data_IF_327113528016
#
_entry.id   IF_327113528016
#
_cell.length_a   1.000
_cell.length_b   1.000
_cell.length_c   1.000
_cell.angle_alpha   90.00
_cell.angle_beta   90.00
_cell.angle_gamma   90.00
#
_symmetry.space_group_name_H-M   'P 1'
#
loop_
_entity.id
_entity.type
_entity.pdbx_description
1 polymer ?
#
# COMPACT_ATOMS: atom_id res chain seq x y z
N UNK A 1 51.94 6.88 28.92
CA UNK A 1 50.45 7.84 28.33
C UNK A 1 50.59 7.65 26.85
N UNK A 2 51.08 7.39 26.09
CA UNK A 2 50.89 7.04 24.37
C UNK A 2 51.33 5.56 24.24
N UNK A 3 51.62 4.88 24.91
CA UNK A 3 51.75 3.20 24.68
C UNK A 3 50.43 3.07 25.21
N UNK A 4 49.62 3.05 25.80
CA UNK A 4 48.12 2.72 26.06
C UNK A 4 47.27 2.89 24.97
N UNK A 5 46.73 4.12 24.77
CA UNK A 5 46.31 4.51 23.52
C UNK A 5 46.21 3.63 22.19
N UNK A 6 47.40 2.74 22.15
CA UNK A 6 47.82 2.36 20.88
C UNK A 6 47.00 0.80 21.23
N UNK A 7 47.31 0.29 22.37
CA UNK A 7 46.60 -1.04 22.57
C UNK A 7 45.33 -0.85 22.57
N UNK A 8 44.71 0.19 22.92
CA UNK A 8 43.24 0.31 22.68
C UNK A 8 42.24 0.71 21.36
N UNK A 9 43.70 0.77 20.24
CA UNK A 9 42.96 0.42 19.19
C UNK A 9 43.51 -0.20 18.59
N UNK A 10 44.56 -0.86 18.70
CA UNK A 10 44.62 -2.00 18.10
C UNK A 10 43.56 -3.39 18.68
N UNK A 11 43.25 -3.50 20.07
CA UNK A 11 41.82 -4.47 20.32
C UNK A 11 40.82 -3.80 19.67
N UNK A 12 40.32 -2.96 19.64
CA UNK A 12 39.05 -2.20 18.85
C UNK A 12 38.86 -2.48 17.05
N UNK A 13 40.13 -2.80 16.88
CA UNK A 13 40.47 -2.73 15.45
C UNK A 13 40.23 -4.50 15.18
N UNK A 14 40.53 -5.55 16.04
CA UNK A 14 40.25 -7.03 15.98
C UNK A 14 39.20 -7.57 16.06
N UNK A 15 38.28 -6.81 16.97
CA UNK A 15 37.00 -7.39 17.19
C UNK A 15 36.03 -7.05 16.29
N UNK A 16 36.58 -5.85 15.52
CA UNK A 16 35.39 -5.65 14.62
C UNK A 16 35.64 -6.42 13.20
N UNK A 17 36.60 -7.29 12.85
CA UNK A 17 36.56 -7.53 12.08
C UNK A 17 36.17 -9.53 12.06
N UNK A 18 35.84 -9.94 13.25
CA UNK A 18 35.43 -11.55 13.26
C UNK A 18 33.84 -11.62 13.25
N UNK A 19 32.94 -10.11 13.41
CA UNK A 19 31.58 -10.24 12.76
C UNK A 19 31.03 -9.79 11.52
N UNK A 20 31.38 -10.01 10.47
CA UNK A 20 31.17 -9.84 9.13
C UNK A 20 29.85 -11.23 9.21
N UNK A 21 28.71 -10.97 9.26
CA UNK A 21 27.31 -12.08 9.75
C UNK A 21 27.84 -12.78 8.42
N UNK A 22 27.49 -14.17 7.88
CA UNK A 22 27.50 -15.05 6.85
C UNK A 22 26.26 -14.30 5.95
N UNK A 23 25.65 -13.64 6.61
CA UNK A 23 24.51 -12.21 6.12
C UNK A 23 25.33 -11.69 4.79
N UNK A 24 26.50 -10.80 4.92
CA UNK A 24 27.03 -10.42 4.45
C UNK A 24 27.52 -10.78 3.12
N UNK A 25 27.82 -12.10 2.97
CA UNK A 25 28.69 -12.54 1.85
C UNK A 25 27.34 -12.97 0.91
N UNK A 26 26.05 -13.05 1.28
CA UNK A 26 25.03 -13.61 0.73
C UNK A 26 24.46 -12.38 -0.37
N UNK A 27 24.69 -12.31 -1.89
CA UNK A 27 23.94 -11.71 -2.43
C UNK A 27 22.87 -11.04 -2.06
N UNK A 28 22.12 -9.42 -2.18
CA UNK A 28 20.73 -9.58 -2.27
C UNK A 28 19.55 -9.92 -3.07
N UNK A 29 19.69 -10.75 -4.27
CA UNK A 29 19.00 -11.60 -4.71
C UNK A 29 18.67 -13.04 -3.79
N UNK A 30 19.26 -13.51 -3.35
CA UNK A 30 19.45 -14.67 -3.02
C UNK A 30 18.74 -14.40 -1.40
N UNK A 31 18.78 -13.28 -0.91
CA UNK A 31 17.80 -13.08 0.18
C UNK A 31 16.39 -12.60 -0.24
N UNK A 32 16.71 -12.32 -1.14
CA UNK A 32 14.62 -12.05 -1.90
C UNK A 32 14.62 -13.39 -2.21
N UNK A 33 14.91 -14.17 -2.69
CA UNK A 33 14.55 -16.04 -2.97
C UNK A 33 14.28 -16.32 -1.71
N UNK A 34 15.08 -16.49 -0.61
CA UNK A 34 14.80 -16.67 0.98
C UNK A 34 13.17 -16.67 1.52
N UNK A 35 13.06 -14.72 1.44
CA UNK A 35 12.10 -14.34 2.01
C UNK A 35 10.77 -14.52 0.95
N UNK A 36 11.08 -15.08 -0.02
CA UNK A 36 9.71 -15.38 -0.90
C UNK A 36 9.73 -16.96 -0.45
N UNK A 37 10.64 -17.52 -0.41
CA UNK A 37 10.55 -19.56 0.39
C UNK A 37 9.64 -19.30 1.44
N UNK A 38 10.43 -18.42 2.13
CA UNK A 38 9.80 -18.25 3.72
C UNK A 38 8.45 -17.80 3.66
N UNK A 39 7.82 -16.67 2.54
CA UNK A 39 6.25 -16.34 2.50
C UNK A 39 6.00 -17.94 2.14
N UNK A 40 6.32 -18.40 0.55
CA UNK A 40 5.62 -19.61 0.51
C UNK A 40 5.85 -20.53 1.64
N UNK A 41 6.42 -20.77 2.38
CA UNK A 41 6.37 -21.99 3.43
C UNK A 41 5.56 -21.29 4.45
N UNK A 42 5.35 -20.28 4.84
CA UNK A 42 3.97 -19.93 5.89
C UNK A 42 3.01 -19.92 5.29
N UNK A 43 2.35 -19.51 3.92
CA UNK A 43 1.21 -19.63 3.25
C UNK A 43 0.93 -21.08 3.34
N UNK A 44 1.66 -21.91 3.04
CA UNK A 44 1.57 -23.18 3.11
C UNK A 44 1.15 -24.01 4.41
N UNK A 45 1.80 -23.76 5.09
CA UNK A 45 1.50 -23.84 6.60
C UNK A 45 -0.13 -23.32 7.14
N UNK A 46 -0.45 -22.21 6.57
CA UNK A 46 -1.37 -21.67 7.24
C UNK A 46 -3.12 -22.49 6.61
N UNK A 47 -2.58 -22.80 4.86
CA UNK A 47 -3.16 -23.10 3.97
C UNK A 47 -3.65 -24.75 4.45
N UNK A 48 -2.87 -25.48 5.66
CA UNK A 48 -3.28 -27.02 6.37
C UNK A 48 -3.95 -26.54 7.27
N UNK A 49 -3.38 -25.92 8.17
CA UNK A 49 -4.47 -25.62 9.53
C UNK A 49 -6.37 -25.04 8.90
N UNK A 50 -7.21 -26.23 9.85
CA UNK A 50 -7.95 -25.83 9.41
C UNK A 50 -9.25 -25.01 9.98
N UNK A 51 -8.35 -24.05 10.85
CA UNK A 51 -8.98 -22.83 11.29
C UNK A 51 -8.72 -21.86 10.32
N UNK A 52 -7.45 -21.52 9.72
CA UNK A 52 -6.99 -20.56 8.55
C UNK A 52 -7.47 -21.25 7.64
N UNK A 53 -7.60 -22.52 7.35
CA UNK A 53 -7.92 -23.06 5.58
C UNK A 53 -8.80 -22.16 4.80
N UNK A 54 -10.01 -21.71 5.75
CA UNK A 54 -10.88 -20.98 4.82
C UNK A 54 -10.72 -19.53 4.19
N UNK A 55 -9.77 -18.63 5.23
CA UNK A 55 -9.13 -17.96 4.60
C UNK A 55 -7.77 -17.62 3.77
N UNK A 56 -6.86 -19.02 3.98
CA UNK A 56 -5.79 -19.24 3.08
C UNK A 56 -6.02 -20.37 2.35
N UNK A 57 -6.79 -20.27 1.41
CA UNK A 57 -6.34 -21.56 0.35
C UNK A 57 -5.41 -22.21 -0.50
N UNK A 58 -5.32 -23.87 -0.16
CA UNK A 58 -4.34 -24.13 -1.03
C UNK A 58 -3.66 -23.52 -2.37
N UNK A 59 -2.29 -23.60 -2.91
CA UNK A 59 -2.13 -22.99 -3.47
C UNK A 59 -2.55 -23.48 -5.28
N UNK A 60 -2.38 -24.92 -4.85
CA UNK A 60 -2.88 -25.98 -5.57
C UNK A 60 -4.18 -25.31 -6.48
N UNK A 61 -5.54 -25.39 -5.34
CA UNK A 61 -6.59 -25.13 -5.41
C UNK A 61 -6.87 -23.61 -6.35
N UNK A 62 -5.80 -22.52 -5.55
CA UNK A 62 -5.88 -21.25 -6.17
C UNK A 62 -5.58 -21.55 -8.27
N UNK A 63 -4.44 -22.31 -8.11
CA UNK A 63 -3.95 -21.98 -9.73
C UNK A 63 -5.22 -22.94 -10.43
N UNK A 64 -5.60 -24.48 -9.94
CA UNK A 64 -6.84 -24.57 -10.28
C UNK A 64 -8.10 -23.83 -10.55
N UNK A 65 -8.39 -22.77 -9.87
CA UNK A 65 -9.64 -21.69 -10.11
C UNK A 65 -8.91 -20.68 -10.92
N UNK A 66 -7.73 -20.51 -11.04
CA UNK A 66 -7.42 -19.40 -12.22
C UNK A 66 -7.63 -20.20 -13.67
N UNK A 67 -7.14 -21.38 -13.55
CA UNK A 67 -7.19 -22.14 -14.40
C UNK A 67 -8.50 -22.63 -15.58
N UNK A 68 -9.68 -22.44 -14.28
CA UNK A 68 -11.19 -22.60 -14.33
C UNK A 68 -11.60 -21.35 -15.51
N UNK A 69 -11.17 -20.56 -14.60
CA UNK A 69 -11.64 -19.09 -15.17
C UNK A 69 -10.83 -18.09 -15.94
N UNK A 70 -9.76 -18.92 -16.71
CA UNK A 70 -9.29 -19.05 -18.23
C UNK A 70 -9.94 -20.00 -19.10
N UNK A 71 -10.49 -21.33 -18.83
CA UNK A 71 -11.20 -21.86 -19.58
C UNK A 71 -12.87 -21.39 -19.57
N UNK A 72 -13.53 -20.89 -19.13
CA UNK A 72 -14.92 -20.53 -18.83
C UNK A 72 -14.74 -19.27 -19.70
N UNK A 73 -13.62 -18.11 -19.93
CA UNK A 73 -13.51 -16.69 -20.27
C UNK A 73 -13.90 -15.81 -19.46
N UNK A 74 -13.95 -15.71 -18.06
CA UNK A 74 -14.61 -14.66 -17.76
C UNK A 74 -13.50 -13.83 -16.78
N UNK A 75 -12.01 -14.37 -16.82
CA UNK A 75 -11.09 -14.02 -16.25
C UNK A 75 -10.78 -12.58 -16.78
N UNK A 76 -10.84 -12.39 -18.05
CA UNK A 76 -10.43 -11.44 -18.80
C UNK A 76 -11.78 -10.11 -19.05
N UNK A 77 -13.11 -10.87 -18.88
CA UNK A 77 -13.84 -9.52 -18.35
C UNK A 77 -14.27 -8.90 -16.84
N UNK A 78 -13.75 -9.99 -15.84
CA UNK A 78 -13.65 -9.45 -14.85
C UNK A 78 -12.24 -8.62 -14.53
N UNK A 79 -11.23 -9.01 -15.22
CA UNK A 79 -10.36 -8.25 -14.92
C UNK A 79 -10.83 -6.64 -16.07
N UNK A 80 -11.36 -6.49 -16.91
CA UNK A 80 -11.61 -5.24 -17.16
C UNK A 80 -12.76 -4.63 -16.36
N UNK A 81 -13.40 -5.49 -16.08
CA UNK A 81 -14.63 -5.13 -14.63
C UNK A 81 -13.92 -4.08 -14.05
N UNK A 82 -12.94 -4.47 -13.31
CA UNK A 82 -12.31 -4.51 -12.36
C UNK A 82 -11.27 -2.77 -12.40
N UNK A 83 -10.38 -3.13 -13.99
CA UNK A 83 -10.12 -2.00 -14.37
C UNK A 83 -10.64 -0.23 -14.75
N UNK A 84 -11.34 -0.64 -15.06
CA UNK A 84 -12.89 0.57 -15.24
C UNK A 84 -13.71 0.91 -14.34
N UNK A 85 -13.69 -0.13 -13.12
CA UNK A 85 -13.85 0.39 -11.46
C UNK A 85 -12.72 1.28 -11.10
N UNK A 86 -11.56 0.95 -10.85
CA UNK A 86 -10.01 1.79 -10.56
C UNK A 86 -10.07 2.79 -11.63
N UNK A 87 -9.96 2.82 -12.76
CA UNK A 87 -9.79 3.77 -13.50
C UNK A 87 -10.98 5.12 -13.39
N UNK A 88 -12.23 4.69 -13.07
CA UNK A 88 -13.21 5.75 -13.31
C UNK A 88 -13.29 5.80 -11.86
N UNK A 89 -13.13 5.60 -10.92
CA UNK A 89 -13.17 6.24 -9.70
C UNK A 89 -11.78 6.96 -9.19
N UNK A 90 -10.72 6.64 -9.94
CA UNK A 90 -9.19 7.11 -9.84
C UNK A 90 -9.89 8.99 -10.74
N UNK A 91 -9.97 9.06 -11.95
CA UNK A 91 -10.35 10.17 -12.20
C UNK A 91 -11.75 11.23 -11.86
N UNK A 92 -12.50 10.27 -10.93
CA UNK A 92 -13.50 11.17 -10.60
C UNK A 92 -13.05 11.80 -9.29
N UNK A 93 -11.87 11.24 -8.91
CA UNK A 93 -11.41 11.83 -7.73
C UNK A 93 -10.40 12.51 -7.63
N UNK A 94 -9.66 12.39 -8.46
CA UNK A 94 -8.48 13.41 -9.12
C UNK A 94 -9.43 14.66 -9.56
N UNK A 95 -9.88 14.32 -10.59
CA UNK A 95 -11.24 15.70 -10.77
C UNK A 95 -10.91 16.34 -10.48
N UNK A 96 -11.61 16.13 -9.14
CA UNK A 96 -12.45 16.85 -7.44
C UNK A 96 -11.94 17.21 -6.83
N UNK A 97 -10.57 16.63 -6.66
CA UNK A 97 -9.82 16.88 -5.65
C UNK A 97 -8.44 17.94 -6.40
N UNK A 98 -8.48 18.15 -7.22
CA UNK A 98 -7.66 18.78 -8.10
C UNK A 98 -8.00 20.62 -8.09
N UNK A 99 -9.11 21.14 -8.46
CA UNK A 99 -9.94 22.12 -7.85
C UNK A 99 -9.88 22.63 -6.41
N UNK A 100 -10.30 21.68 -5.79
CA UNK A 100 -10.24 21.92 -4.14
C UNK A 100 -9.05 22.06 -3.89
N UNK A 101 -7.89 21.23 -4.32
CA UNK A 101 -7.05 21.51 -3.72
C UNK A 101 -5.99 22.90 -3.80
N UNK A 102 -6.20 23.21 -4.76
CA UNK A 102 -5.82 24.60 -5.70
C UNK A 102 -6.48 25.79 -4.79
N UNK A 103 -7.61 25.42 -4.71
CA UNK A 103 -8.53 26.54 -3.70
C UNK A 103 -7.79 26.74 -2.33
N UNK A 104 -7.41 25.19 -1.88
CA UNK A 104 -7.42 25.39 -0.45
C UNK A 104 -5.43 25.96 -0.23
N UNK A 105 -4.92 25.48 -1.15
CA UNK A 105 -3.85 26.25 -1.44
C UNK A 105 -3.78 28.25 -1.34
N UNK A 106 -4.74 28.61 -2.67
CA UNK A 106 -4.92 29.97 -2.50
C UNK A 106 -5.93 30.38 -1.53
N UNK A 107 -6.36 30.07 -0.84
CA UNK A 107 -7.41 30.52 0.35
C UNK A 107 -7.41 30.57 1.58
N UNK A 108 -7.05 30.57 2.14
CA UNK A 108 -6.59 30.48 3.83
C UNK A 108 -8.12 30.21 4.45
N UNK A 109 -8.93 30.61 4.19
CA UNK A 109 -10.68 30.48 4.75
C UNK A 109 -10.98 28.93 4.35
N UNK A 110 -10.34 28.77 3.34
CA UNK A 110 -11.69 27.36 2.09
C UNK A 110 -10.62 26.30 2.82
N UNK A 111 -8.80 26.65 2.79
CA UNK A 111 -7.99 25.58 3.78
C UNK A 111 -8.51 25.12 5.43
N UNK A 112 -8.90 26.15 6.14
CA UNK A 112 -9.29 26.07 7.32
C UNK A 112 -10.35 25.73 7.83
N UNK A 113 -11.59 25.28 6.54
CA UNK A 113 -12.54 24.88 7.08
C UNK A 113 -12.17 23.37 6.29
N UNK A 114 -11.93 23.06 5.35
CA UNK A 114 -11.50 21.83 4.96
C UNK A 114 -10.54 20.98 5.29
N UNK A 115 -9.60 21.72 5.57
CA UNK A 115 -8.47 20.54 5.84
C UNK A 115 -8.62 20.03 6.95
N UNK A 116 -9.57 20.09 8.11
CA UNK A 116 -9.65 19.43 9.52
C UNK A 116 -10.70 18.45 9.00
N UNK A 117 -11.66 18.46 8.01
CA UNK A 117 -12.58 17.25 7.77
C UNK A 117 -11.55 16.14 6.89
N UNK A 118 -10.98 16.73 5.73
CA UNK A 118 -10.40 15.83 5.66
C UNK A 118 -9.32 15.03 6.24
N UNK A 119 -8.54 15.95 7.07
CA UNK A 119 -7.75 14.73 8.00
C UNK A 119 -8.11 13.87 8.99
N UNK A 120 -9.52 14.40 9.21
CA UNK A 120 -10.54 13.74 10.04
C UNK A 120 -10.55 12.44 9.43
N UNK A 121 -11.15 12.43 7.80
CA UNK A 121 -11.50 11.47 7.25
C UNK A 121 -10.98 10.18 7.17
N UNK A 122 -9.50 11.18 6.66
CA UNK A 122 -8.30 10.25 5.61
C UNK A 122 -8.05 9.57 6.89
N UNK A 123 -8.19 9.70 8.46
CA UNK A 123 -7.45 8.50 9.59
C UNK A 123 -8.04 7.33 9.20
N UNK A 124 -9.61 7.55 8.78
CA UNK A 124 -10.68 6.31 8.64
C UNK A 124 -10.19 5.41 7.82
N UNK A 125 -9.86 3.92 7.79
CA UNK A 125 -9.47 3.18 6.35
C UNK A 125 -10.79 2.91 5.62
N UNK A 126 -10.42 3.18 4.52
CA UNK A 126 -11.36 3.44 2.81
C UNK A 126 -12.15 1.53 3.31
N UNK A 127 -12.02 0.83 3.92
CA UNK A 127 -12.55 -0.31 3.85
C UNK A 127 -13.42 -0.26 5.25
N UNK A 128 -13.45 0.50 6.42
CA UNK A 128 -15.04 0.72 7.26
C UNK A 128 -16.13 1.48 6.35
N UNK A 129 -15.78 2.01 5.70
CA UNK A 129 -16.94 2.12 4.87
C UNK A 129 -17.97 1.80 3.81
N UNK A 130 -16.96 0.39 3.35
CA UNK A 130 -17.60 -0.45 2.65
C UNK A 130 -18.84 -0.71 2.82
N UNK A 131 -19.01 -1.41 4.01
CA UNK A 131 -20.18 -2.08 4.40
C UNK A 131 -21.55 -0.80 4.10
N UNK A 132 -21.38 0.16 4.73
CA UNK A 132 -22.37 1.49 4.41
C UNK A 132 -22.44 1.54 3.08
N UNK A 133 -21.47 2.07 2.05
CA UNK A 133 -21.53 2.08 0.84
C UNK A 133 -22.41 0.90 0.25
N UNK A 134 -22.06 -0.21 0.57
CA UNK A 134 -22.74 -1.29 -0.05
C UNK A 134 -24.43 -1.26 0.46
N UNK A 135 -24.69 -0.84 2.35
CA UNK A 135 -26.18 -0.37 1.87
C UNK A 135 -27.01 0.24 1.01
N UNK A 136 -25.98 1.56 1.07
CA UNK A 136 -26.46 2.51 0.16
C UNK A 136 -26.69 2.73 -1.10
N UNK A 137 -25.72 2.04 -1.87
CA UNK A 137 -25.23 2.01 -2.90
C UNK A 137 -25.60 0.78 -4.08
N UNK A 138 -26.02 -0.58 -3.02
CA UNK A 138 -26.28 -1.77 -3.35
C UNK A 138 -25.07 -2.62 -3.72
N UNK A 139 -25.22 -3.64 -4.06
CA UNK A 139 -23.71 -4.60 -4.39
C UNK A 139 -23.69 -4.65 -6.34
N UNK A 140 -22.30 -4.98 -6.73
CA UNK A 140 -21.99 -4.51 -7.59
C UNK A 140 -20.72 -2.96 -7.63
N UNK A 141 -21.07 -3.01 -9.46
CA UNK A 141 -19.44 -1.83 -9.57
C UNK A 141 -19.30 -0.63 -8.90
N UNK A 142 -20.88 -0.64 -8.59
CA UNK A 142 -21.24 1.46 -7.96
C UNK A 142 -20.05 1.52 -7.13
N UNK A 143 -20.28 0.81 -5.72
CA UNK A 143 -19.66 0.98 -4.71
C UNK A 143 -18.20 0.96 -4.49
N UNK A 144 -18.09 -0.07 -5.72
CA UNK A 144 -16.19 0.13 -5.72
C UNK A 144 -15.95 1.28 -6.23
N UNK A 145 -16.39 1.97 -7.17
CA UNK A 145 -16.20 3.09 -7.89
C UNK A 145 -16.57 4.27 -6.64
N UNK A 146 -16.89 4.09 -5.90
CA UNK A 146 -17.12 5.36 -4.73
C UNK A 146 -16.15 5.07 -3.89
N UNK A 147 -15.88 3.79 -3.21
CA UNK A 147 -14.76 3.73 -2.18
C UNK A 147 -13.33 3.96 -3.00
N UNK A 148 -13.37 3.99 -3.98
CA UNK A 148 -12.47 4.22 -5.05
C UNK A 148 -12.19 6.18 -5.18
N UNK A 149 -12.97 6.27 -5.46
CA UNK A 149 -13.46 7.98 -5.82
C UNK A 149 -13.12 8.56 -4.20
N UNK A 150 -13.61 8.67 -3.02
CA UNK A 150 -13.69 9.13 -1.68
C UNK A 150 -12.19 8.36 -1.52
N UNK A 151 -11.21 7.20 -2.06
CA UNK A 151 -10.17 7.64 -1.00
C UNK A 151 -9.06 7.68 -1.93
N UNK A 152 -9.11 8.09 -3.25
CA UNK A 152 -8.86 9.15 -4.32
C UNK A 152 -8.79 10.71 -4.03
N UNK A 153 -9.84 10.89 -3.83
CA UNK A 153 -10.09 12.27 -3.17
C UNK A 153 -9.30 13.00 -2.20
N UNK A 154 -9.31 12.29 -1.34
CA UNK A 154 -9.05 12.52 0.38
C UNK A 154 -7.10 12.75 -0.13
N UNK A 155 -6.83 11.84 -0.57
CA UNK A 155 -5.08 11.67 -0.40
C UNK A 155 -4.91 12.70 -1.52
N UNK A 156 -5.17 12.64 -3.19
CA UNK A 156 -4.96 13.50 -4.21
C UNK A 156 -5.45 15.20 -3.36
N UNK A 157 -6.27 15.19 -2.47
CA UNK A 157 -6.25 16.90 -2.50
C UNK A 157 -5.12 17.52 -1.33
N UNK A 158 -4.77 16.21 0.04
CA UNK A 158 -3.70 16.52 0.72
C UNK A 158 -2.50 16.86 -0.25
N UNK A 159 -2.20 15.92 -1.16
CA UNK A 159 -0.79 15.84 -1.94
C UNK A 159 -1.22 17.00 -2.60
N UNK A 160 -1.59 17.13 -3.53
CA UNK A 160 -1.38 18.27 -4.36
C UNK A 160 -1.44 19.72 -3.70
N UNK A 161 -2.34 20.08 -2.76
CA UNK A 161 -2.31 20.93 -1.70
C UNK A 161 -1.17 21.19 -0.89
N UNK A 162 -0.44 20.08 -0.68
CA UNK A 162 1.23 20.04 -0.02
C UNK A 162 2.22 20.29 -1.04
N UNK A 163 1.90 19.75 -1.93
CA UNK A 163 2.28 19.85 -3.34
C UNK A 163 2.66 21.56 -3.46
N UNK A 164 1.59 22.47 -4.45
CA UNK A 164 1.63 23.67 -3.98
C UNK A 164 1.91 24.54 -3.02
N UNK A 165 1.81 24.46 -2.04
CA UNK A 165 2.35 24.83 -0.78
C UNK A 165 3.93 24.97 -0.79
N UNK A 166 4.49 23.83 -1.15
CA UNK A 166 5.96 23.67 -0.50
C UNK A 166 6.94 24.10 -1.94
N UNK A 167 5.90 24.88 -3.14
CA UNK A 167 6.90 25.34 -4.16
C UNK A 167 6.63 26.49 -3.74
N UNK A 168 5.98 27.71 -3.56
CA UNK A 168 5.82 28.95 -2.66
C UNK A 168 7.12 29.29 -1.82
N UNK A 169 7.36 28.37 -0.55
CA UNK A 169 8.34 28.38 0.13
C UNK A 169 10.02 28.54 -0.09
N UNK A 170 10.22 28.06 -1.24
CA UNK A 170 11.23 27.83 -1.94
C UNK A 170 11.62 29.03 -3.52
N UNK A 171 10.67 29.91 -3.18
CA UNK A 171 11.28 31.07 -4.36
C UNK A 171 11.10 32.55 -3.71
#
# INVERSE_FOLDING_TARGET
>A
MNQERSSEREGDGIMNNKNKSLADKIPKRVWLLISFAVAMLFWYILSIIPSTSRAFQNVVVVCQSIKTMIDRGVLGTDILSSLISVVAGYVLGFVIALPVAILMAWYKPVRYIIEPWIQFIRNIPPLAYVPLIVIAAGVGRKPQIIVIWIATFLIMTVTIYQGVRNIDNTL
#
